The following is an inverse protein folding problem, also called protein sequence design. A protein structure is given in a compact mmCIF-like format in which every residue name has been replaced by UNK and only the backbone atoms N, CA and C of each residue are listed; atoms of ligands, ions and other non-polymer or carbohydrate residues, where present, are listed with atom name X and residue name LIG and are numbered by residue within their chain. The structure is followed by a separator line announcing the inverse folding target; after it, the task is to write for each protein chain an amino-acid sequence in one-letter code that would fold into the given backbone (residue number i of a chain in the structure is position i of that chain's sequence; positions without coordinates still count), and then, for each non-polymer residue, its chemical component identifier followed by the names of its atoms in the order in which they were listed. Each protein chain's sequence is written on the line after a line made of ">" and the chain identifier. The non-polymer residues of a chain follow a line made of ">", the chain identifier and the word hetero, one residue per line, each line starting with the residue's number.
data_IF_410012109740
#
_entry.id   IF_410012109740
#
_cell.length_a   1.000
_cell.length_b   1.000
_cell.length_c   1.000
_cell.angle_alpha   90.00
_cell.angle_beta   90.00
_cell.angle_gamma   90.00
#
_symmetry.space_group_name_H-M   'P 1'
#
loop_
_entity.id
_entity.type
_entity.pdbx_description
1 polymer ?
#
# COMPACT_ATOMS: atom_id res chain seq x y z
N UNK A 1 8.01 -4.06 16.13
CA UNK A 1 8.11 -3.46 14.85
C UNK A 1 8.52 -2.05 15.20
N UNK A 2 9.72 -2.00 14.15
CA UNK A 2 10.50 -0.41 14.28
C UNK A 2 9.33 0.57 13.53
N UNK A 3 9.68 1.86 14.87
CA UNK A 3 8.63 2.91 14.82
C UNK A 3 9.08 3.49 13.04
N UNK A 4 9.53 3.80 12.38
CA UNK A 4 9.88 4.08 11.08
C UNK A 4 8.61 3.55 10.09
N UNK A 5 8.95 2.46 10.35
CA UNK A 5 8.15 1.17 9.58
C UNK A 5 6.72 1.32 9.37
N UNK A 6 6.63 1.91 10.65
CA UNK A 6 4.92 1.94 11.09
C UNK A 6 4.08 3.21 10.72
N UNK A 7 5.29 4.27 10.55
CA UNK A 7 4.82 5.23 9.84
C UNK A 7 4.43 5.36 8.21
N UNK A 8 5.72 4.65 7.51
CA UNK A 8 5.18 4.25 6.45
C UNK A 8 3.97 3.45 6.30
N UNK A 9 3.25 2.56 7.32
CA UNK A 9 2.28 2.01 6.98
C UNK A 9 1.23 2.72 7.25
N UNK A 10 1.24 3.42 8.30
CA UNK A 10 0.30 4.33 8.29
C UNK A 10 0.17 5.53 7.41
N UNK A 11 1.09 6.30 6.50
CA UNK A 11 1.03 6.87 5.58
C UNK A 11 0.18 6.38 4.37
N UNK A 12 0.76 5.31 3.92
CA UNK A 12 -0.12 4.00 3.45
C UNK A 12 -1.67 3.94 3.69
N UNK A 13 -2.14 3.16 4.74
CA UNK A 13 -3.40 3.62 5.13
C UNK A 13 -4.29 4.63 5.01
N UNK A 14 -3.75 6.13 5.22
CA UNK A 14 -4.22 7.34 5.38
C UNK A 14 -4.43 7.25 3.80
N UNK A 15 -3.12 7.17 2.96
CA UNK A 15 -3.75 7.36 1.03
C UNK A 15 -4.31 6.58 0.94
N UNK A 16 -4.43 5.21 1.22
CA UNK A 16 -5.65 4.16 0.97
C UNK A 16 -7.12 4.69 0.69
N UNK A 17 -7.16 4.85 2.55
CA UNK A 17 -8.65 5.18 3.08
C UNK A 17 -8.89 6.65 2.28
N UNK A 18 -8.15 7.67 1.78
CA UNK A 18 -8.59 8.59 0.97
C UNK A 18 -8.51 8.27 -0.27
N UNK A 19 -8.46 7.46 -1.09
CA UNK A 19 -8.59 6.85 -2.71
C UNK A 19 -10.27 6.31 -2.55
N UNK A 20 -10.05 4.80 -1.28
CA UNK A 20 -11.34 4.52 -1.28
C UNK A 20 -12.66 5.63 -1.12
N UNK A 21 -12.77 7.23 -0.68
CA UNK A 21 -13.54 7.66 -0.13
C UNK A 21 -13.76 8.30 -1.79
N UNK A 22 -12.91 9.23 -2.12
CA UNK A 22 -12.79 9.84 -3.45
C UNK A 22 -11.79 9.80 -3.94
N UNK A 23 -11.68 10.26 -5.15
CA UNK A 23 -10.33 10.68 -6.10
C UNK A 23 -9.43 12.22 -4.99
N UNK A 24 -8.25 11.94 -4.95
CA UNK A 24 -7.44 12.74 -4.28
C UNK A 24 -7.30 14.15 -5.03
N UNK A 25 -7.68 14.71 -3.82
CA UNK A 25 -7.60 16.15 -4.39
C UNK A 25 -6.11 16.76 -4.56
N UNK A 26 -5.58 17.78 -5.08
CA UNK A 26 -4.46 18.29 -5.21
C UNK A 26 -3.64 18.54 -4.12
N UNK A 27 -4.90 19.11 -3.17
CA UNK A 27 -3.89 19.98 -1.72
C UNK A 27 -4.07 18.13 -0.56
N UNK A 28 -4.40 17.21 -1.12
CA UNK A 28 -4.51 16.16 -0.50
C UNK A 28 -2.82 15.15 -1.00
N UNK A 29 -2.63 14.85 -2.27
CA UNK A 29 -1.73 14.89 -3.06
C UNK A 29 -0.29 15.63 -2.40
N UNK A 30 -0.50 16.88 -2.30
CA UNK A 30 0.29 17.49 -1.87
C UNK A 30 1.02 17.52 -0.13
N UNK A 31 0.38 17.42 0.13
CA UNK A 31 0.24 17.16 1.66
C UNK A 31 0.93 15.73 2.09
N UNK A 32 0.76 14.48 1.17
CA UNK A 32 1.22 13.49 1.41
C UNK A 32 1.86 13.06 0.77
N UNK A 33 2.36 13.74 -0.22
CA UNK A 33 4.00 14.03 -0.80
C UNK A 33 5.04 15.07 0.22
N UNK A 34 4.41 15.32 0.97
CA UNK A 34 5.77 16.24 2.14
C UNK A 34 5.11 15.49 2.96
N UNK A 35 4.50 14.46 3.57
CA UNK A 35 4.27 13.21 4.59
C UNK A 35 5.59 12.67 3.82
N UNK A 36 5.50 12.04 2.73
CA UNK A 36 6.31 11.06 1.98
C UNK A 36 7.87 11.25 1.93
N UNK A 37 7.96 12.71 2.04
CA UNK A 37 9.30 13.11 1.63
C UNK A 37 9.94 13.51 3.10
N UNK A 38 8.91 13.82 4.07
CA UNK A 38 9.49 13.77 5.68
C UNK A 38 9.95 12.01 6.14
N UNK A 39 9.40 11.50 5.48
CA UNK A 39 9.95 9.72 6.25
C UNK A 39 11.05 9.43 5.14
N UNK A 40 11.45 9.67 4.32
CA UNK A 40 12.30 9.12 3.37
C UNK A 40 14.05 9.57 3.96
N UNK A 41 14.26 10.57 4.81
CA UNK A 41 15.57 10.41 5.42
C UNK A 41 16.04 9.35 5.94
N UNK A 42 15.44 8.59 6.86
CA UNK A 42 15.43 7.59 7.57
C UNK A 42 16.45 6.71 7.14
N UNK A 43 17.86 6.31 7.93
CA UNK A 43 18.56 5.34 7.61
C UNK A 43 17.58 3.89 7.90
N UNK A 44 17.05 3.08 7.41
CA UNK A 44 17.18 1.71 7.76
C UNK A 44 17.77 0.55 7.10
N UNK A 45 17.88 -0.71 8.06
CA UNK A 45 18.80 -1.42 7.68
C UNK A 45 17.76 -2.81 7.53
N UNK A 46 18.46 -3.69 6.69
CA UNK A 46 18.07 -5.24 6.48
C UNK A 46 16.50 -5.43 6.50
N UNK A 47 15.94 -6.34 7.05
CA UNK A 47 14.21 -6.69 7.19
C UNK A 47 13.63 -5.05 6.71
N UNK A 48 13.66 -4.29 7.87
CA UNK A 48 12.78 -2.88 8.02
C UNK A 48 13.21 -1.86 6.81
N UNK A 49 14.07 -1.99 6.08
CA UNK A 49 14.20 -1.51 4.80
C UNK A 49 13.28 -1.88 3.91
N UNK A 50 13.79 -2.97 3.24
CA UNK A 50 12.78 -3.64 2.61
C UNK A 50 11.13 -3.24 2.47
N UNK A 51 10.91 -3.18 4.21
CA UNK A 51 9.20 -3.20 4.59
C UNK A 51 9.37 -1.82 4.15
N UNK A 52 9.76 -1.03 4.58
CA UNK A 52 9.80 0.34 4.26
C UNK A 52 9.78 0.85 2.88
N UNK A 53 10.60 0.44 2.24
CA UNK A 53 10.64 0.61 0.57
C UNK A 53 9.42 -0.35 -0.24
N UNK A 54 8.63 -1.20 0.52
CA UNK A 54 7.57 -1.76 -0.37
C UNK A 54 6.33 -0.83 -0.05
N UNK A 55 6.66 -0.14 1.34
CA UNK A 55 5.47 0.74 1.53
C UNK A 55 5.86 2.31 0.17
N UNK A 56 7.16 2.60 0.44
CA UNK A 56 6.95 3.65 -0.40
C UNK A 56 6.73 3.40 -1.94
N UNK A 57 7.10 2.56 -2.08
CA UNK A 57 6.61 1.97 -3.53
C UNK A 57 5.41 2.06 -4.08
N UNK A 58 4.33 1.59 -2.80
CA UNK A 58 2.86 1.44 -3.01
C UNK A 58 2.60 3.00 -2.58
N UNK A 59 3.12 3.79 -1.52
CA UNK A 59 2.63 4.90 -1.32
C UNK A 59 2.95 5.95 -2.82
N UNK A 60 4.15 5.63 -3.54
CA UNK A 60 4.50 6.57 -4.65
C UNK A 60 3.51 6.20 -5.67
N UNK A 61 3.38 5.13 -5.76
CA UNK A 61 2.09 4.44 -7.07
C UNK A 61 0.40 4.90 -6.93
N UNK A 62 -0.13 4.81 -5.65
CA UNK A 62 -1.32 5.60 -5.21
C UNK A 62 -1.22 7.23 -5.27
N UNK A 63 -0.19 7.85 -5.16
CA UNK A 63 -0.02 9.39 -5.22
C UNK A 63 0.02 9.43 -7.04
N UNK A 64 0.58 8.61 -7.61
CA UNK A 64 1.21 9.11 -9.43
C UNK A 64 0.13 8.42 -9.96
N UNK A 65 -0.75 7.87 -9.71
CA UNK A 65 -2.50 7.27 -9.96
C UNK A 65 -3.68 7.85 -9.45
N UNK A 66 -3.42 9.14 -8.72
CA UNK A 66 -4.28 9.61 -8.20
C UNK A 66 -5.39 9.68 -8.46
N UNK A 67 -5.62 10.08 -9.69
CA UNK A 67 -6.62 10.87 -10.59
C UNK A 67 -7.37 9.49 -11.16
N UNK A 68 -7.08 8.91 -11.05
CA UNK A 68 -7.87 7.26 -11.53
C UNK A 68 -8.29 6.30 -10.38
N UNK A 69 -8.25 6.87 -9.17
CA UNK A 69 -8.90 6.31 -8.31
C UNK A 69 -8.72 4.72 -8.39
N UNK A 70 -6.75 4.73 -8.09
CA UNK A 70 -6.72 3.08 -7.83
C UNK A 70 -5.61 2.85 -6.77
N UNK A 71 -5.80 1.79 -5.87
CA UNK A 71 -5.37 1.56 -4.64
C UNK A 71 -4.56 0.13 -5.37
N UNK A 72 -3.14 0.40 -5.01
CA UNK A 72 -2.35 -0.40 -4.99
C UNK A 72 -1.85 -1.45 -4.22
N UNK A 73 -1.72 -2.80 -4.06
CA UNK A 73 -1.12 -3.42 -3.43
C UNK A 73 0.13 -4.48 -4.22
N UNK A 74 1.17 -4.69 -3.29
CA UNK A 74 2.45 -5.23 -3.55
C UNK A 74 2.17 -6.35 -3.37
N UNK A 75 2.28 -7.14 -5.39
CA UNK A 75 2.63 -8.79 -5.03
C UNK A 75 3.84 -9.56 -4.94
N UNK A 76 4.13 -10.15 -3.79
CA UNK A 76 5.11 -10.57 -3.46
C UNK A 76 5.38 -11.87 -4.41
N UNK A 77 6.84 -12.10 -5.15
CA UNK A 77 7.02 -13.41 -6.16
C UNK A 77 7.52 -14.80 -5.29
N UNK A 78 7.79 -15.71 -5.90
CA UNK A 78 8.96 -16.64 -5.48
C UNK A 78 10.13 -16.40 -5.37
N UNK A 79 10.26 -15.45 -6.44
CA UNK A 79 11.75 -15.09 -6.35
C UNK A 79 12.06 -13.97 -6.00
N UNK A 80 11.59 -13.52 -4.71
CA UNK A 80 11.69 -12.28 -3.99
C UNK A 80 11.35 -11.00 -5.27
N UNK A 81 11.28 -10.79 -6.52
CA UNK A 81 10.32 -9.54 -7.08
C UNK A 81 9.61 -9.49 -6.44
N UNK A 82 8.63 -7.99 -6.71
CA UNK A 82 7.73 -7.35 -5.67
C UNK A 82 7.35 -6.57 -7.14
N UNK A 83 5.97 -6.46 -7.52
CA UNK A 83 5.51 -6.19 -8.26
C UNK A 83 4.25 -5.15 -7.76
N UNK A 84 3.73 -3.89 -7.91
CA UNK A 84 2.49 -3.30 -7.43
C UNK A 84 1.79 -3.37 -8.53
N UNK A 85 0.62 -4.08 -7.93
CA UNK A 85 -0.70 -4.15 -8.44
C UNK A 85 -2.28 -3.21 -8.39
N UNK A 86 -2.71 -2.67 -9.05
CA UNK A 86 -3.48 -1.92 -9.06
C UNK A 86 -4.90 -2.52 -9.12
N UNK A 87 -5.28 -1.90 -7.78
CA UNK A 87 -7.01 -2.89 -7.81
C UNK A 87 -8.06 -1.40 -8.06
N UNK A 88 -8.56 -1.45 -8.51
CA UNK A 88 -10.02 -0.54 -8.89
C UNK A 88 -10.86 -0.08 -7.61
N UNK A 89 -11.06 1.09 -7.20
CA UNK A 89 -12.03 1.33 -6.38
C UNK A 89 -13.63 0.68 -6.58
N UNK A 90 -13.72 0.66 -7.70
CA UNK A 90 -15.31 0.08 -8.61
C UNK A 90 -14.78 -1.71 -7.67
N UNK A 91 -14.12 -1.97 -8.58
CA UNK A 91 -13.87 -3.77 -8.26
C UNK A 91 -13.61 -3.68 -6.54
N UNK A 92 -13.25 -3.01 -5.80
CA UNK A 92 -13.01 -3.47 -4.36
C UNK A 92 -14.87 -3.12 -3.79
N UNK A 93 -15.82 -1.94 -4.46
CA UNK A 93 -17.70 -1.88 -4.44
C UNK A 93 -18.02 -2.81 -4.97
N UNK A 94 -17.44 -3.72 -5.91
CA UNK A 94 -17.99 -4.80 -6.15
C UNK A 94 -18.32 -6.11 -5.14
N UNK A 95 -16.95 -6.08 -4.59
CA UNK A 95 -16.89 -7.68 -3.31
C UNK A 95 -16.99 -6.82 -2.16
N UNK A 96 -17.42 -5.49 -2.04
CA UNK A 96 -18.04 -4.92 -0.98
C UNK A 96 -19.52 -5.21 -0.93
N UNK A 97 -20.51 -5.28 -2.00
CA UNK A 97 -21.69 -5.35 -2.61
C UNK A 97 -22.01 -6.45 -2.41
N UNK A 98 -20.75 -7.65 -2.98
CA UNK A 98 -21.14 -9.00 -2.89
C UNK A 98 -21.08 -9.94 -1.55
N UNK A 99 -19.95 -8.99 -0.52
CA UNK A 99 -19.50 -9.52 0.84
C UNK A 99 -18.37 -10.83 0.65
N UNK A 100 -17.71 -10.40 -0.94
CA UNK A 100 -16.57 -11.41 -0.70
C UNK A 100 -15.33 -11.05 -0.02
N UNK A 101 -14.71 -12.28 0.47
CA UNK A 101 -13.71 -12.24 1.71
C UNK A 101 -12.61 -11.04 0.87
N UNK A 102 -12.65 -10.97 -0.49
CA UNK A 102 -11.17 -10.29 -1.08
C UNK A 102 -11.46 -8.65 -0.71
N UNK A 103 -12.61 -8.20 -0.44
CA UNK A 103 -12.91 -7.07 -0.18
C UNK A 103 -11.98 -6.78 1.14
N UNK A 104 -12.34 -7.72 2.34
CA UNK A 104 -11.43 -7.32 3.81
C UNK A 104 -10.22 -7.78 3.73
N UNK A 105 -9.89 -8.49 2.85
CA UNK A 105 -8.40 -8.95 3.13
C UNK A 105 -7.39 -7.75 1.99
N UNK A 106 -8.19 -6.82 1.08
CA UNK A 106 -7.11 -6.44 0.56
C UNK A 106 -7.45 -4.77 1.08
N UNK A 107 -8.51 -4.76 1.81
CA UNK A 107 -8.61 -3.41 2.36
C UNK A 107 -7.85 -3.54 3.72
N UNK A 108 -7.51 -4.80 4.37
CA UNK A 108 -6.44 -4.68 5.39
C UNK A 108 -5.06 -4.86 4.99
N UNK A 109 -4.53 -5.88 4.06
CA UNK A 109 -3.34 -6.24 4.26
C UNK A 109 -2.62 -5.37 2.62
N UNK A 110 -1.30 -4.88 2.65
CA UNK A 110 -1.29 -4.07 1.17
C UNK A 110 -0.39 -5.21 0.67
N UNK A 111 -0.26 -6.69 1.13
CA UNK A 111 0.25 -7.47 0.44
C UNK A 111 -0.45 -9.00 0.13
N UNK A 112 0.42 -9.32 -1.30
CA UNK A 112 -0.52 -10.55 -1.77
C UNK A 112 0.79 -11.33 -2.10
N UNK A 113 0.42 -12.62 -2.39
CA UNK A 113 1.43 -14.03 -2.44
C UNK A 113 0.52 -14.62 -3.46
N UNK A 114 0.79 -15.04 -4.81
CA UNK A 114 0.16 -16.30 -5.39
C UNK A 114 -1.47 -15.79 -5.36
N UNK A 115 -1.49 -14.39 -5.55
CA UNK A 115 -3.13 -13.60 -5.98
C UNK A 115 -3.77 -13.70 -5.02
N UNK A 116 -2.78 -14.26 -3.39
CA UNK A 116 -3.95 -14.38 -2.06
C UNK A 116 -3.30 -13.43 -1.03
N UNK A 117 -3.95 -12.38 -0.20
CA UNK A 117 -3.68 -11.31 0.17
C UNK A 117 -2.98 -12.11 1.93
N UNK A 118 -1.88 -11.33 1.97
CA UNK A 118 -1.15 -11.69 3.14
C UNK A 118 -1.23 -10.53 4.33
N UNK A 119 -0.68 -11.26 5.25
CA UNK A 119 -0.55 -10.04 6.32
C UNK A 119 1.48 -9.58 6.23
N UNK A 120 1.15 -8.49 7.28
CA UNK A 120 2.99 -8.37 7.05
C UNK A 120 4.01 -8.76 7.60
N UNK A 121 3.12 -9.58 8.55
CA UNK A 121 4.64 -10.43 9.07
C UNK A 121 4.62 -12.03 7.92
N UNK A 122 3.79 -12.78 7.37
CA UNK A 122 3.81 -13.10 6.19
C UNK A 122 5.02 -12.25 5.33
N UNK A 123 4.66 -11.40 4.75
CA UNK A 123 5.49 -10.37 3.63
C UNK A 123 6.60 -10.23 3.68
N UNK A 124 7.05 -10.08 5.18
CA UNK A 124 8.13 -9.95 5.81
C UNK A 124 8.90 -11.13 5.57
N UNK A 125 8.34 -12.10 5.65
CA UNK A 125 9.16 -13.57 5.30
C UNK A 125 9.62 -13.32 3.83
N UNK A 126 8.85 -13.08 2.97
CA UNK A 126 9.27 -13.29 1.65
C UNK A 126 9.76 -12.21 0.95
N UNK A 127 10.24 -10.71 1.63
CA UNK A 127 10.98 -9.65 1.20
C UNK A 127 12.76 -10.20 1.29
#
# INVERSE_FOLDING_TARGET
>A
MNEQVAKYRQLYDATRDAILTDPLSKSQISAFQTQLNELKPVALSGLNQKLAQAYLDLIGENLTYASHQLLFVLNLNHDHSTIPLPISVDQLRSWQKTHAAEYSLFTRNPFLYNGLSVDETAASALL
#
